data_IF_590408368250
#
_entry.id   IF_590408368250
#
_cell.length_a   1.000
_cell.length_b   1.000
_cell.length_c   1.000
_cell.angle_alpha   90.00
_cell.angle_beta   90.00
_cell.angle_gamma   90.00
#
_symmetry.space_group_name_H-M   'P 1'
#
loop_
_entity.id
_entity.type
_entity.pdbx_description
1 polymer ?
#
# COMPACT_ATOMS: atom_id res chain seq x y z
N UNK A 1 6.23 -15.00 -6.41
CA UNK A 1 5.22 -14.86 -5.75
C UNK A 1 4.17 -15.00 -6.12
N UNK A 2 2.92 -15.49 -5.90
CA UNK A 2 1.82 -15.35 -6.26
C UNK A 2 0.42 -14.87 -4.92
N UNK A 3 -0.04 -13.57 -4.87
CA UNK A 3 -1.17 -12.78 -4.10
C UNK A 3 -2.16 -14.08 -4.44
N UNK A 4 -3.10 -14.57 -3.56
CA UNK A 4 -4.39 -14.85 -3.61
C UNK A 4 -5.35 -14.67 -4.33
N UNK A 5 -5.93 -15.74 -5.16
CA UNK A 5 -7.02 -15.60 -6.32
C UNK A 5 -8.72 -15.61 -5.66
N UNK A 6 -8.64 -15.72 -4.61
CA UNK A 6 -10.00 -16.64 -3.92
C UNK A 6 -10.76 -15.62 -3.79
N UNK A 7 -11.76 -14.97 -4.00
CA UNK A 7 -12.68 -14.33 -3.13
C UNK A 7 -13.01 -14.43 -1.97
N UNK A 8 -13.69 -15.72 -1.91
CA UNK A 8 -14.25 -16.41 -0.99
C UNK A 8 -13.47 -15.98 0.73
N UNK A 9 -11.81 -16.38 0.44
CA UNK A 9 -10.59 -16.43 1.10
C UNK A 9 -10.45 -14.83 1.70
N UNK A 10 -10.86 -14.31 0.32
CA UNK A 10 -10.25 -12.34 0.90
C UNK A 10 -11.31 -12.05 1.37
N UNK A 11 -12.59 -11.93 1.33
CA UNK A 11 -13.65 -11.19 1.94
C UNK A 11 -13.74 -12.19 3.33
N UNK A 12 -13.47 -13.06 3.63
CA UNK A 12 -13.24 -13.68 5.16
C UNK A 12 -12.03 -13.21 5.67
N UNK A 13 -11.24 -13.01 5.63
CA UNK A 13 -10.01 -12.92 5.46
C UNK A 13 -9.78 -10.97 6.46
N UNK A 14 -11.09 -10.59 5.45
CA UNK A 14 -10.90 -8.87 5.21
C UNK A 14 -11.89 -8.96 6.64
N UNK A 15 -12.90 -9.75 6.44
CA UNK A 15 -14.07 -9.28 8.00
C UNK A 15 -13.32 -9.98 9.24
N UNK A 16 -12.19 -10.66 8.85
CA UNK A 16 -12.00 -11.00 10.39
C UNK A 16 -11.01 -10.14 10.95
N UNK A 17 -10.30 -9.10 9.91
CA UNK A 17 -9.14 -7.98 10.10
C UNK A 17 -10.28 -7.05 10.66
N UNK A 18 -11.65 -6.90 10.29
CA UNK A 18 -11.94 -5.32 10.60
C UNK A 18 -13.06 -5.54 11.56
N UNK A 19 -13.34 -6.80 11.78
CA UNK A 19 -13.56 -7.38 13.26
C UNK A 19 -12.71 -6.55 14.16
N UNK A 20 -11.84 -6.73 14.55
CA UNK A 20 -10.79 -6.54 15.34
C UNK A 20 -10.37 -4.83 15.54
N UNK A 21 -10.50 -4.51 14.07
CA UNK A 21 -10.13 -2.80 14.12
C UNK A 21 -11.24 -1.84 13.94
N UNK A 22 -12.44 -2.39 14.00
CA UNK A 22 -13.46 -1.41 13.80
C UNK A 22 -14.68 -2.00 14.65
N UNK A 23 -15.45 -1.02 15.20
CA UNK A 23 -16.64 -1.47 15.98
C UNK A 23 -17.77 -1.95 15.40
N UNK A 24 -18.92 -2.73 15.75
CA UNK A 24 -20.27 -3.12 15.03
C UNK A 24 -20.52 -1.94 14.10
N UNK A 25 -20.77 -1.13 15.26
CA UNK A 25 -21.71 0.42 14.57
C UNK A 25 -20.94 1.77 15.56
N UNK A 26 -21.06 2.70 14.32
CA UNK A 26 -20.55 3.78 14.67
C UNK A 26 -21.02 4.52 16.03
N UNK A 27 -22.14 4.06 16.55
CA UNK A 27 -22.89 5.14 17.08
C UNK A 27 -24.04 4.26 17.93
N UNK A 28 -24.45 4.54 19.37
CA UNK A 28 -25.81 3.25 19.72
C UNK A 28 -27.13 3.63 18.87
N UNK A 29 -27.23 5.05 18.05
CA UNK A 29 -28.30 5.26 17.31
C UNK A 29 -28.19 4.87 15.74
N UNK A 30 -27.26 4.16 15.44
CA UNK A 30 -26.61 3.69 14.42
C UNK A 30 -27.67 2.87 13.34
N UNK A 31 -27.99 2.43 12.00
CA UNK A 31 -28.92 1.56 11.72
C UNK A 31 -28.15 0.43 12.02
N UNK A 32 -28.79 -0.66 11.98
CA UNK A 32 -28.11 -1.79 12.52
C UNK A 32 -28.83 -3.07 12.25
N UNK A 33 -28.46 -2.60 10.70
CA UNK A 33 -28.77 -3.48 9.20
C UNK A 33 -27.44 -4.19 9.03
N UNK A 34 -26.72 -3.44 8.68
CA UNK A 34 -25.04 -3.74 8.39
C UNK A 34 -24.03 -3.47 9.07
N UNK A 35 -22.86 -4.00 9.81
CA UNK A 35 -21.72 -3.90 10.62
C UNK A 35 -21.31 -3.16 9.71
N UNK A 36 -19.82 -1.91 10.96
CA UNK A 36 -18.67 -1.61 9.96
C UNK A 36 -18.24 -2.74 9.09
N UNK A 37 -17.59 -3.65 10.29
CA UNK A 37 -16.67 -4.94 9.43
C UNK A 37 -17.50 -5.48 8.01
N UNK A 38 -19.04 -5.76 8.08
CA UNK A 38 -19.30 -6.15 7.05
C UNK A 38 -19.08 -5.29 5.99
N UNK A 39 -19.55 -4.14 5.87
CA UNK A 39 -19.25 -3.12 5.00
C UNK A 39 -18.04 -2.73 4.53
N UNK A 40 -17.38 -2.75 5.46
CA UNK A 40 -15.67 -2.89 5.05
C UNK A 40 -15.18 -4.49 4.24
N UNK A 41 -15.79 -5.71 4.59
CA UNK A 41 -15.31 -7.01 3.83
C UNK A 41 -16.00 -6.48 2.60
N UNK A 42 -16.98 -6.07 2.22
CA UNK A 42 -17.76 -5.59 1.22
C UNK A 42 -17.12 -4.69 0.05
N UNK A 43 -16.07 -3.52 0.64
CA UNK A 43 -15.43 -2.93 0.05
C UNK A 43 -13.78 -3.46 -0.36
N UNK A 44 -13.57 -4.15 0.25
CA UNK A 44 -12.65 -5.09 -0.60
C UNK A 44 -12.43 -6.14 -1.14
N UNK A 45 -13.66 -6.93 -1.08
CA UNK A 45 -14.61 -7.38 -2.20
C UNK A 45 -14.39 -7.18 -3.32
N UNK A 46 -14.83 -5.99 -3.31
CA UNK A 46 -15.47 -5.10 -4.60
C UNK A 46 -13.59 -4.50 -5.15
N UNK A 47 -12.94 -4.29 -4.36
CA UNK A 47 -11.77 -3.62 -4.95
C UNK A 47 -11.05 -5.15 -5.64
N UNK A 48 -11.10 -6.27 -4.89
CA UNK A 48 -10.48 -7.46 -4.96
C UNK A 48 -11.31 -7.99 -6.91
N UNK A 49 -12.46 -8.22 -6.63
CA UNK A 49 -12.78 -8.17 -8.10
C UNK A 49 -13.22 -7.38 -9.00
N UNK A 50 -12.60 -5.91 -8.93
CA UNK A 50 -12.59 -5.01 -9.45
C UNK A 50 -13.93 -4.32 -9.94
N UNK A 51 -14.63 -4.53 -9.46
CA UNK A 51 -16.54 -3.88 -9.27
C UNK A 51 -16.22 -2.61 -9.45
N UNK A 52 -17.78 -2.11 -9.60
CA UNK A 52 -17.93 -0.80 -9.12
C UNK A 52 -18.84 -1.05 -7.99
N UNK A 53 -19.72 -0.01 -7.32
CA UNK A 53 -20.52 -0.02 -6.34
C UNK A 53 -21.90 -0.72 -6.60
N UNK A 54 -22.23 -0.87 -8.16
CA UNK A 54 -23.11 -1.62 -8.52
C UNK A 54 -22.96 -2.97 -9.04
N UNK A 55 -21.88 -3.47 -9.65
CA UNK A 55 -21.40 -4.40 -9.78
C UNK A 55 -21.42 -5.27 -8.38
N UNK A 56 -20.76 -4.87 -7.10
CA UNK A 56 -20.90 -5.50 -5.84
C UNK A 56 -22.07 -6.12 -5.16
N UNK A 57 -23.27 -4.96 -5.83
CA UNK A 57 -24.42 -5.75 -5.02
C UNK A 57 -24.72 -7.02 -5.73
N UNK A 58 -24.83 -6.66 -7.13
CA UNK A 58 -25.16 -7.95 -7.99
C UNK A 58 -24.33 -9.10 -7.62
N UNK A 59 -22.96 -8.44 -7.77
CA UNK A 59 -22.00 -9.83 -7.24
C UNK A 59 -22.72 -10.36 -5.95
N UNK A 60 -22.91 -9.87 -5.10
CA UNK A 60 -23.36 -10.45 -3.86
C UNK A 60 -24.56 -10.68 -3.78
N UNK A 61 -25.92 -10.87 -5.15
CA UNK A 61 -26.93 -11.63 -5.39
C UNK A 61 -26.69 -12.92 -5.77
N UNK A 62 -25.68 -12.58 -7.05
CA UNK A 62 -25.54 -14.34 -7.77
C UNK A 62 -24.63 -14.90 -6.74
N UNK A 63 -24.16 -14.81 -5.98
CA UNK A 63 -23.07 -15.39 -5.03
C UNK A 63 -23.67 -15.51 -3.43
N UNK A 64 -25.01 -15.77 -3.12
CA UNK A 64 -25.26 -16.08 -2.02
C UNK A 64 -24.36 -16.25 -0.39
N UNK A 65 -23.57 -17.94 -1.10
CA UNK A 65 -22.81 -18.01 -0.37
C UNK A 65 -21.44 -17.23 0.20
N UNK A 66 -21.19 -16.05 -0.48
CA UNK A 66 -20.42 -15.29 -0.11
C UNK A 66 -20.87 -14.05 1.41
N UNK A 67 -22.07 -13.66 1.04
CA UNK A 67 -22.94 -13.30 2.19
C UNK A 67 -23.31 -14.21 3.12
N UNK A 68 -23.13 -15.15 3.27
CA UNK A 68 -23.27 -16.49 4.87
C UNK A 68 -22.11 -16.40 5.54
N UNK A 69 -20.85 -15.97 4.57
CA UNK A 69 -19.40 -15.82 5.50
C UNK A 69 -19.21 -14.92 6.05
N UNK A 70 -19.74 -13.83 5.96
CA UNK A 70 -19.94 -12.91 7.30
C UNK A 70 -21.50 -12.29 7.84
N UNK A 71 -22.44 -13.91 8.13
CA UNK A 71 -23.29 -13.27 8.38
C UNK A 71 -24.21 -12.12 7.95
N UNK A 72 -24.07 -11.62 6.67
CA UNK A 72 -24.95 -11.21 5.38
C UNK A 72 -26.08 -11.17 5.31
N UNK A 73 -27.34 -10.54 6.24
CA UNK A 73 -28.90 -10.65 6.36
C UNK A 73 -29.18 -10.40 5.23
N UNK A 74 -28.74 -9.14 4.60
CA UNK A 74 -29.44 -8.64 3.12
C UNK A 74 -28.45 -7.91 2.68
N UNK A 75 -28.23 -7.58 0.96
CA UNK A 75 -27.58 -7.32 0.50
C UNK A 75 -27.49 -5.54 0.55
N UNK A 76 -25.88 -4.96 0.69
CA UNK A 76 -26.22 -3.74 0.83
C UNK A 76 -26.57 -2.66 -0.39
N UNK A 77 -27.32 -1.99 -0.47
CA UNK A 77 -27.29 -1.17 -1.49
C UNK A 77 -26.09 -0.56 -1.84
N UNK A 78 -25.89 -0.11 -3.26
CA UNK A 78 -25.01 0.71 -4.33
C UNK A 78 -24.19 1.88 -3.31
N UNK A 79 -25.43 3.17 -3.25
CA UNK A 79 -25.02 3.69 -1.97
C UNK A 79 -25.00 3.64 -0.33
N UNK A 80 -25.30 2.73 -0.22
CA UNK A 80 -24.67 2.32 1.23
C UNK A 80 -23.29 1.43 1.65
N UNK A 81 -22.89 1.02 0.38
CA UNK A 81 -21.74 0.67 0.08
C UNK A 81 -20.75 1.79 -0.27
N UNK A 82 -21.23 2.79 -0.83
CA UNK A 82 -20.16 4.21 -1.19
C UNK A 82 -20.07 5.29 0.36
N UNK A 83 -21.07 5.17 0.87
CA UNK A 83 -21.22 6.03 2.01
C UNK A 83 -19.92 5.46 3.01
N UNK A 84 -20.29 3.83 3.30
CA UNK A 84 -19.10 3.28 3.86
C UNK A 84 -17.95 3.62 3.48
N UNK A 85 -17.54 3.42 2.04
CA UNK A 85 -16.05 3.92 1.66
C UNK A 85 -15.58 5.37 2.09
N UNK A 86 -16.58 5.88 2.23
CA UNK A 86 -16.43 7.31 2.33
C UNK A 86 -16.05 8.08 3.98
N UNK A 87 -16.67 7.24 4.59
CA UNK A 87 -16.43 6.82 6.21
C UNK A 87 -15.25 6.06 6.48
N UNK A 88 -15.79 4.77 6.02
CA UNK A 88 -14.34 3.98 6.81
C UNK A 88 -12.65 4.14 6.26
N UNK A 89 -12.91 4.39 4.94
CA UNK A 89 -11.66 4.80 4.51
C UNK A 89 -11.18 6.23 4.54
N UNK A 90 -11.46 6.66 5.59
CA UNK A 90 -11.26 8.19 6.49
C UNK A 90 -9.79 7.59 7.13
N UNK A 91 -8.63 8.95 7.70
CA UNK A 91 -7.59 8.21 8.28
C UNK A 91 -7.04 7.40 9.47
N UNK A 92 -8.21 7.74 10.00
CA UNK A 92 -7.79 6.91 11.50
C UNK A 92 -8.65 5.83 11.10
N UNK A 93 -9.93 5.19 10.78
CA UNK A 93 -10.24 3.87 10.56
C UNK A 93 -9.81 3.07 9.30
N UNK A 94 -9.14 3.89 8.85
CA UNK A 94 -8.05 2.64 7.57
C UNK A 94 -6.77 2.92 8.18
N UNK A 95 -5.99 3.54 9.45
CA UNK A 95 -5.17 3.26 9.75
C UNK A 95 -5.19 1.84 10.48
N UNK A 96 -6.19 1.58 11.63
CA UNK A 96 -6.72 0.90 12.02
C UNK A 96 -6.51 -0.61 11.65
N UNK A 97 -7.62 -0.75 10.44
CA UNK A 97 -7.56 -1.77 9.90
C UNK A 97 -6.10 -2.14 9.09
N UNK A 98 -5.45 -1.02 8.48
CA UNK A 98 -4.12 -1.31 8.04
C UNK A 98 -3.02 -2.28 9.04
N UNK A 99 -3.76 -1.43 10.39
CA UNK A 99 -2.79 -2.46 11.36
C UNK A 99 -2.99 -3.58 11.96
N UNK A 100 -4.42 -4.23 11.96
CA UNK A 100 -5.22 -5.15 12.19
C UNK A 100 -4.63 -6.09 10.90
N UNK A 101 -4.51 -5.91 9.57
CA UNK A 101 -4.54 -6.42 8.83
C UNK A 101 -2.63 -7.16 9.10
N UNK A 102 -1.65 -5.92 9.07
CA UNK A 102 -0.40 -6.69 9.47
C UNK A 102 -0.36 -7.50 10.67
N UNK A 103 -1.37 -7.25 11.80
CA UNK A 103 -0.86 -7.90 12.96
C UNK A 103 -1.45 -8.69 12.93
N UNK A 104 -2.39 -9.94 11.55
CA UNK A 104 -2.89 -10.59 11.06
C UNK A 104 -1.77 -11.26 11.00
N UNK A 105 -0.90 -10.71 9.77
CA UNK A 105 0.40 -11.13 9.25
C UNK A 105 1.54 -11.81 10.16
N UNK A 106 1.64 -11.02 11.12
CA UNK A 106 2.72 -11.25 12.14
C UNK A 106 2.02 -13.02 12.87
N UNK A 107 0.82 -13.05 13.44
CA UNK A 107 0.19 -13.93 13.92
C UNK A 107 0.21 -14.79 12.99
N UNK A 108 0.04 -15.01 11.93
CA UNK A 108 -0.11 -16.19 10.46
C UNK A 108 1.16 -16.41 9.92
N UNK A 109 2.44 -15.45 10.91
CA UNK A 109 3.71 -15.94 10.75
C UNK A 109 4.20 -15.19 8.78
N UNK A 110 3.10 -14.56 8.59
CA UNK A 110 3.68 -14.20 7.06
C UNK A 110 4.92 -13.23 6.96
N UNK A 111 4.74 -12.30 8.42
CA UNK A 111 6.02 -11.51 8.53
C UNK A 111 6.37 -12.12 9.90
N UNK A 112 7.65 -11.12 10.37
CA UNK A 112 8.31 -11.00 11.77
C UNK A 112 8.07 -9.50 12.14
N UNK A 113 8.36 -9.50 13.05
CA UNK A 113 8.42 -8.11 13.72
C UNK A 113 9.45 -7.41 13.77
N UNK A 114 11.00 -8.03 13.37
CA UNK A 114 11.52 -7.18 12.84
C UNK A 114 11.77 -7.59 11.37
N UNK A 115 11.80 -6.48 11.03
CA UNK A 115 11.91 -6.20 8.68
C UNK A 115 13.05 -5.95 8.33
N UNK A 116 14.22 -7.14 7.88
CA UNK A 116 15.62 -7.10 7.86
C UNK A 116 15.98 -5.68 6.80
N UNK A 117 14.94 -5.93 5.47
CA UNK A 117 14.89 -5.18 4.50
C UNK A 117 13.53 -4.62 4.26
N UNK A 118 13.34 -3.13 3.95
CA UNK A 118 11.98 -2.81 3.58
C UNK A 118 12.75 -1.94 2.48
N UNK A 119 11.94 -1.29 1.77
CA UNK A 119 12.37 -0.37 0.35
C UNK A 119 11.21 0.59 0.16
N UNK A 120 11.32 1.85 -0.16
CA UNK A 120 10.83 2.84 -0.09
C UNK A 120 10.62 3.55 -1.81
N UNK A 121 9.25 3.53 -2.11
CA UNK A 121 8.77 3.73 -3.88
C UNK A 121 7.81 4.33 -4.14
N UNK A 122 7.66 5.04 -4.97
CA UNK A 122 6.52 6.20 -5.58
C UNK A 122 5.88 5.67 -6.60
N UNK A 123 4.75 5.38 -7.01
CA UNK A 123 3.83 5.43 -7.90
C UNK A 123 2.86 6.15 -8.55
N UNK A 124 3.02 6.71 -9.42
CA UNK A 124 1.48 7.30 -10.04
C UNK A 124 0.44 5.87 -10.22
N UNK A 125 -0.67 6.48 -10.19
CA UNK A 125 -1.66 6.14 -11.05
C UNK A 125 -2.74 6.58 -11.97
N UNK A 126 -3.02 5.82 -12.90
CA UNK A 126 -4.01 6.36 -13.85
C UNK A 126 -5.15 7.19 -13.09
N UNK A 127 -5.78 8.44 -13.81
CA UNK A 127 -6.83 8.67 -13.41
C UNK A 127 -7.68 9.65 -15.00
N UNK A 128 -8.82 9.25 -14.89
CA UNK A 128 -9.53 9.67 -16.46
C UNK A 128 -9.80 11.38 -15.71
N UNK A 129 -9.89 11.62 -14.59
CA UNK A 129 -10.12 13.11 -14.04
C UNK A 129 -8.78 13.46 -13.48
N UNK A 130 -8.10 14.28 -14.73
CA UNK A 130 -6.83 14.86 -14.60
C UNK A 130 -7.00 16.31 -14.43
N UNK A 131 -6.47 17.17 -13.56
CA UNK A 131 -6.44 18.42 -13.67
C UNK A 131 -5.07 18.87 -14.61
N UNK A 132 -4.98 19.43 -15.57
CA UNK A 132 -3.99 19.96 -15.99
C UNK A 132 -3.71 21.26 -15.53
N UNK A 133 -2.64 22.21 -15.23
CA UNK A 133 -2.02 23.45 -15.47
C UNK A 133 -0.88 23.99 -16.01
N UNK A 134 -0.59 24.93 -16.48
CA UNK A 134 0.52 25.59 -17.30
C UNK A 134 1.46 26.32 -16.24
N UNK A 135 2.60 26.21 -16.09
CA UNK A 135 3.67 27.01 -15.95
C UNK A 135 4.50 27.30 -16.82
N UNK A 136 4.80 28.96 -16.86
CA UNK A 136 5.67 29.86 -17.15
C UNK A 136 6.96 29.91 -16.91
N UNK A 137 8.06 29.48 -17.51
CA UNK A 137 9.40 29.72 -17.07
C UNK A 137 10.09 30.05 -18.22
N UNK A 138 11.13 30.94 -17.85
CA UNK A 138 12.28 32.13 -18.33
C UNK A 138 13.10 30.88 -19.36
N UNK A 139 12.92 30.66 -20.50
CA UNK A 139 13.72 29.78 -21.54
C UNK A 139 15.29 29.80 -21.31
N UNK A 140 15.48 28.70 -20.87
CA UNK A 140 17.26 28.14 -20.10
C UNK A 140 17.98 28.76 -21.33
N UNK A 141 17.86 29.22 -22.52
CA UNK A 141 18.63 29.76 -23.82
C UNK A 141 17.49 31.08 -24.39
N UNK A 142 18.13 32.33 -24.38
CA UNK A 142 17.15 33.08 -25.28
C UNK A 142 16.24 33.90 -24.30
N UNK A 143 15.72 34.68 -24.61
CA UNK A 143 14.56 36.07 -23.97
C UNK A 143 13.34 35.70 -23.63
N UNK A 144 13.21 34.00 -23.86
CA UNK A 144 11.79 33.74 -24.55
C UNK A 144 10.97 32.99 -23.09
N UNK A 145 9.76 32.83 -22.95
CA UNK A 145 9.28 32.23 -21.97
C UNK A 145 8.98 31.16 -22.44
N UNK A 146 8.97 29.53 -21.72
CA UNK A 146 8.43 28.15 -22.28
C UNK A 146 7.51 27.88 -21.80
N UNK A 147 6.08 27.95 -21.91
CA UNK A 147 5.13 27.26 -21.41
C UNK A 147 5.34 26.01 -21.61
N UNK A 148 5.07 25.02 -20.08
CA UNK A 148 5.09 23.50 -20.07
C UNK A 148 3.90 23.16 -19.40
N UNK A 149 3.59 22.29 -19.81
CA UNK A 149 2.14 21.86 -19.60
C UNK A 149 2.45 20.55 -18.43
N UNK A 150 1.73 20.60 -16.88
CA UNK A 150 1.84 19.80 -16.21
C UNK A 150 0.24 19.11 -15.62
N UNK A 151 0.04 17.48 -15.80
CA UNK A 151 -1.12 16.96 -15.78
C UNK A 151 -0.49 16.54 -13.98
N UNK A 152 -1.80 16.73 -13.28
CA UNK A 152 -1.60 16.45 -11.94
C UNK A 152 -2.46 15.06 -11.90
N UNK A 153 -1.50 14.18 -11.57
CA UNK A 153 -2.00 12.54 -11.49
C UNK A 153 -1.91 11.78 -10.12
N UNK A 154 -2.99 10.90 -9.34
CA UNK A 154 -2.70 10.51 -8.17
C UNK A 154 -1.53 9.49 -8.17
N UNK A 155 -1.15 10.09 -7.07
CA UNK A 155 0.61 8.85 -6.76
C UNK A 155 0.60 8.55 -5.32
N UNK A 156 0.70 7.80 -4.95
CA UNK A 156 1.31 7.03 -3.59
C UNK A 156 2.68 6.65 -3.24
N UNK A 157 3.42 6.96 -2.11
CA UNK A 157 4.52 6.55 -1.70
C UNK A 157 4.14 5.14 -0.64
N UNK A 158 4.53 4.15 -1.19
CA UNK A 158 4.92 3.17 -0.48
C UNK A 158 6.40 2.58 0.32
N UNK A 159 6.10 1.79 1.77
CA UNK A 159 7.23 1.43 2.56
C UNK A 159 6.92 -0.52 2.74
N UNK A 160 7.22 -1.24 1.48
CA UNK A 160 7.44 -2.60 1.60
C UNK A 160 8.24 -3.23 2.00
N UNK A 161 7.89 -4.60 3.03
CA UNK A 161 8.56 -5.48 3.15
C UNK A 161 9.17 -6.13 2.49
N UNK A 162 10.64 -6.17 2.02
CA UNK A 162 11.47 -6.62 1.04
C UNK A 162 11.08 -8.60 0.98
N UNK A 163 10.77 -9.19 1.83
CA UNK A 163 10.86 -10.39 1.49
C UNK A 163 9.13 -10.76 1.56
N UNK A 164 8.15 -10.01 2.26
CA UNK A 164 6.78 -10.77 2.10
C UNK A 164 6.35 -9.99 1.45
N UNK A 165 6.73 -8.99 0.50
CA UNK A 165 5.77 -8.16 -0.15
C UNK A 165 4.40 -7.38 0.70
N UNK A 166 4.59 -7.31 1.30
CA UNK A 166 3.42 -6.72 2.68
C UNK A 166 4.05 -5.13 2.62
N UNK A 167 2.62 -3.97 2.48
CA UNK A 167 3.06 -3.05 1.78
C UNK A 167 2.94 -2.59 3.91
N UNK A 168 3.95 -1.84 4.30
CA UNK A 168 4.14 -1.12 5.89
C UNK A 168 3.18 -0.21 5.92
N UNK A 169 3.88 0.81 4.92
CA UNK A 169 3.09 2.30 5.09
C UNK A 169 2.63 2.80 3.51
N UNK A 170 1.58 3.66 3.40
CA UNK A 170 0.96 4.04 1.94
C UNK A 170 0.56 5.36 2.40
N UNK A 171 1.14 6.45 1.53
CA UNK A 171 0.92 7.66 1.53
C UNK A 171 0.88 8.07 0.22
N UNK A 172 -1.03 8.85 0.14
CA UNK A 172 -1.34 9.17 -1.18
C UNK A 172 -0.91 10.67 -1.33
N UNK A 173 -0.84 10.73 -2.18
CA UNK A 173 -0.16 12.30 -2.97
C UNK A 173 -0.69 12.75 -4.39
N UNK A 174 -0.38 13.61 -4.89
CA UNK A 174 -0.21 14.18 -5.97
C UNK A 174 1.16 14.58 -6.73
N UNK A 175 1.03 13.76 -8.08
CA UNK A 175 2.05 14.19 -9.03
C UNK A 175 2.04 15.16 -9.47
N UNK A 176 2.89 16.01 -10.02
CA UNK A 176 4.17 15.91 -10.21
C UNK A 176 5.61 16.12 -8.89
N UNK A 177 4.61 16.03 -7.75
CA UNK A 177 5.45 16.76 -7.07
C UNK A 177 6.47 15.15 -6.21
N UNK A 178 7.51 16.04 -5.94
CA UNK A 178 8.49 14.71 -5.69
C UNK A 178 8.34 13.85 -4.13
N UNK A 179 8.15 12.64 -4.59
CA UNK A 179 7.89 12.04 -3.57
C UNK A 179 8.47 12.05 -2.19
N UNK A 180 9.69 12.58 -1.68
CA UNK A 180 10.57 13.14 -0.81
C UNK A 180 9.19 13.73 0.09
N UNK A 181 8.37 14.62 -0.44
CA UNK A 181 7.18 15.66 0.19
C UNK A 181 6.47 14.30 0.99
N UNK A 182 6.20 13.18 0.87
CA UNK A 182 5.84 12.48 1.44
C UNK A 182 6.14 10.96 2.20
N UNK A 183 7.77 11.34 2.03
CA UNK A 183 8.68 10.56 2.52
C UNK A 183 8.31 10.37 3.80
N UNK A 184 8.44 11.33 5.03
CA UNK A 184 8.25 11.54 6.37
C UNK A 184 7.36 11.06 6.67
N UNK A 185 6.08 11.07 6.43
CA UNK A 185 5.06 10.42 6.49
C UNK A 185 5.14 9.11 6.29
N UNK A 186 5.33 8.69 5.43
CA UNK A 186 5.84 7.21 4.99
C UNK A 186 6.67 6.31 5.79
N UNK A 187 7.60 7.19 6.39
CA UNK A 187 9.00 6.01 7.31
C UNK A 187 8.07 6.30 8.23
N UNK A 188 7.58 7.34 9.10
CA UNK A 188 6.81 7.44 10.39
C UNK A 188 5.90 6.22 10.65
N UNK A 189 5.04 6.22 9.64
CA UNK A 189 3.82 4.75 9.52
C UNK A 189 4.51 3.19 10.06
N UNK A 190 5.97 3.52 8.57
CA UNK A 190 6.37 1.83 8.58
C UNK A 190 7.35 1.98 10.11
N UNK A 191 7.70 2.83 10.08
CA UNK A 191 8.55 2.82 11.58
C UNK A 191 7.40 2.35 12.66
N UNK A 192 6.51 3.05 13.17
CA UNK A 192 5.86 2.48 13.69
C UNK A 192 4.87 1.37 13.90
N UNK A 193 5.46 0.75 12.35
CA UNK A 193 4.61 -0.81 12.91
C UNK A 193 5.51 -2.12 12.38
N UNK A 194 7.08 -1.53 12.24
CA UNK A 194 7.94 -2.77 12.27
C UNK A 194 9.24 -2.06 12.82
N UNK A 195 10.12 -3.17 13.10
CA UNK A 195 11.28 -2.58 13.42
C UNK A 195 12.24 -2.98 12.00
N UNK A 196 12.59 -1.54 11.17
CA UNK A 196 13.19 -1.93 10.50
C UNK A 196 14.47 -2.28 10.44
N UNK A 197 15.33 -2.98 9.57
CA UNK A 197 16.88 -2.99 9.79
C UNK A 197 17.69 -1.90 8.80
N UNK A 198 17.04 -2.23 7.49
CA UNK A 198 17.94 -1.38 6.80
C UNK A 198 16.56 -1.33 5.77
N UNK A 199 16.51 0.64 5.11
CA UNK A 199 15.86 1.12 4.21
C UNK A 199 16.64 1.85 2.69
N UNK A 200 16.16 0.72 1.89
CA UNK A 200 16.51 0.44 0.61
C UNK A 200 16.14 2.27 -0.77
N UNK A 201 16.05 3.15 -0.96
CA UNK A 201 15.72 3.68 -1.67
C UNK A 201 16.40 4.16 -3.17
N UNK A 202 15.58 4.78 -3.67
CA UNK A 202 16.36 4.99 -5.34
C UNK A 202 17.55 6.66 -5.11
N UNK A 203 17.55 6.51 -6.37
CA UNK A 203 18.62 8.13 -5.93
C UNK A 203 17.93 9.21 -5.68
N UNK A 204 16.55 9.27 -6.01
CA UNK A 204 15.43 10.85 -6.36
C UNK A 204 15.65 10.99 -4.47
N UNK A 205 15.86 10.08 -3.68
CA UNK A 205 15.72 10.54 -2.58
C UNK A 205 17.66 10.01 -1.82
N UNK A 206 18.08 10.66 -2.83
CA UNK A 206 19.54 11.36 -2.29
C UNK A 206 20.25 12.39 -1.48
N UNK A 207 19.18 12.24 -0.07
CA UNK A 207 19.79 13.72 0.28
C UNK A 207 20.51 13.05 1.98
N UNK A 208 21.28 14.04 2.45
CA UNK A 208 21.91 14.15 3.61
C UNK A 208 20.64 13.93 4.79
N UNK A 209 20.10 15.20 4.84
CA UNK A 209 18.52 14.95 5.68
C UNK A 209 18.08 13.38 5.49
N UNK A 210 17.96 13.11 4.89
CA UNK A 210 16.87 11.62 4.06
C UNK A 210 17.88 10.41 5.17
N UNK A 211 19.27 10.48 5.16
CA UNK A 211 19.87 9.41 5.63
C UNK A 211 19.57 9.75 7.04
N UNK A 212 19.97 11.16 7.63
CA UNK A 212 19.85 11.96 9.21
C UNK A 212 18.48 11.07 9.89
N UNK A 213 17.61 11.45 9.27
CA UNK A 213 15.80 11.35 9.92
C UNK A 213 15.46 9.91 9.38
N UNK A 214 15.82 9.14 8.65
CA UNK A 214 15.74 7.67 8.46
C UNK A 214 16.61 6.70 9.90
N UNK A 215 18.00 7.23 10.12
CA UNK A 215 18.66 7.22 11.05
C UNK A 215 18.07 7.33 12.72
N UNK A 216 17.68 8.35 12.44
CA UNK A 216 17.13 8.83 14.01
C UNK A 216 15.74 8.07 14.51
N UNK A 217 15.61 6.80 13.46
CA UNK A 217 15.05 6.05 14.03
C UNK A 217 15.51 4.64 14.06
N UNK A 218 16.60 4.88 13.90
CA UNK A 218 17.48 3.59 14.59
C UNK A 218 17.45 2.57 13.18
N UNK A 219 17.13 3.12 11.40
CA UNK A 219 17.56 2.31 10.98
C UNK A 219 18.80 3.15 9.72
N UNK A 220 19.05 1.45 9.38
CA UNK A 220 20.52 1.62 8.10
C UNK A 220 19.65 2.60 6.85
N UNK A 221 20.44 3.09 6.14
CA UNK A 221 20.15 3.58 4.88
C UNK A 221 21.21 3.01 3.63
N UNK A 222 20.45 2.54 2.72
CA UNK A 222 21.11 2.10 1.65
C UNK A 222 20.47 2.80 0.28
N UNK A 223 20.48 3.79 0.06
CA UNK A 223 20.62 4.96 -1.30
C UNK A 223 21.81 5.72 -1.82
N UNK A 224 21.91 5.07 -3.56
CA UNK A 224 22.65 4.93 -4.59
C UNK A 224 23.00 6.89 -4.18
N UNK A 225 24.42 7.33 -4.69
CA UNK A 225 24.46 8.57 -4.46
C UNK A 225 24.44 9.39 -5.69
N UNK A 226 23.62 10.09 -5.93
CA UNK A 226 23.19 10.95 -6.64
C UNK A 226 24.37 11.01 -8.01
N UNK A 227 24.23 10.61 -9.11
CA UNK A 227 25.37 10.68 -10.24
C UNK A 227 24.88 12.14 -11.04
N UNK A 228 25.08 13.21 -10.01
CA UNK A 228 24.90 14.67 -10.66
C UNK A 228 26.26 14.76 -11.07
N UNK A 229 26.18 16.24 -11.33
CA UNK A 229 27.16 16.92 -12.54
C UNK A 229 29.09 16.03 -12.57
N UNK A 230 29.62 15.47 -13.01
CA UNK A 230 30.62 15.00 -12.56
C UNK A 230 31.60 15.78 -11.93
N UNK A 231 31.92 15.48 -10.37
CA UNK A 231 32.17 16.45 -9.80
C UNK A 231 33.37 15.10 -9.72
N UNK A 232 34.35 16.16 -9.09
CA UNK A 232 35.45 15.24 -8.54
C UNK A 232 35.57 15.22 -7.03
N UNK A 233 34.24 16.44 -6.44
CA UNK A 233 34.17 16.85 -5.18
C UNK A 233 33.51 15.37 -4.64
N UNK A 234 34.26 14.94 -3.72
CA UNK A 234 32.82 14.08 -2.65
C UNK A 234 32.02 14.98 -2.33
N UNK A 235 30.47 13.96 -2.33
CA UNK A 235 29.40 14.59 -1.37
C UNK A 235 29.90 15.26 -0.05
N UNK A 236 29.35 16.22 0.33
CA UNK A 236 29.54 16.97 1.25
C UNK A 236 28.81 16.17 2.53
N UNK A 237 28.18 15.85 2.59
CA UNK A 237 27.38 14.91 3.90
C UNK A 237 28.00 13.81 4.19
N UNK A 238 27.87 13.31 5.41
CA UNK A 238 28.55 12.28 6.03
C UNK A 238 28.02 11.05 5.43
N UNK A 239 26.66 11.07 5.34
CA UNK A 239 26.26 9.69 4.79
C UNK A 239 26.29 9.66 3.34
N UNK A 240 25.99 10.82 2.70
CA UNK A 240 26.49 10.30 1.05
C UNK A 240 27.80 10.11 1.20
N UNK A 241 28.55 11.06 1.47
CA UNK A 241 30.13 10.20 1.54
C UNK A 241 30.17 8.72 2.01
N UNK A 242 29.71 8.42 2.86
CA UNK A 242 29.55 6.89 3.10
C UNK A 242 29.30 5.97 2.22
N UNK A 243 27.92 6.25 1.38
CA UNK A 243 27.33 5.68 0.76
C UNK A 243 28.12 5.57 -1.09
N UNK A 244 28.77 6.39 -0.80
CA UNK A 244 30.16 6.77 -2.35
C UNK A 244 31.80 5.61 -2.15
N UNK A 245 31.83 5.85 -0.90
CA UNK A 245 32.85 4.75 -0.25
C UNK A 245 32.28 3.13 -0.33
N UNK A 246 31.53 2.91 0.11
CA UNK A 246 31.11 1.65 1.13
C UNK A 246 29.37 1.36 0.53
N UNK A 247 29.61 0.94 -0.80
CA UNK A 247 27.88 0.59 -1.26
C UNK A 247 27.80 -0.73 -1.56
N UNK A 248 26.61 -1.01 -0.53
CA UNK A 248 26.48 -2.72 -0.59
C UNK A 248 25.16 -3.00 -1.88
N UNK A 249 25.79 -3.12 -3.44
CA UNK A 249 25.27 -3.21 -4.55
C UNK A 249 24.29 -4.76 -4.42
N UNK A 250 24.77 -5.44 -4.06
CA UNK A 250 24.21 -6.89 -3.52
C UNK A 250 22.85 -6.95 -2.79
N UNK A 251 22.93 -6.25 -1.67
CA UNK A 251 21.73 -5.88 -0.95
C UNK A 251 20.85 -4.90 -1.50
N UNK A 252 21.18 -3.58 -1.97
CA UNK A 252 20.81 -2.50 -2.92
C UNK A 252 19.56 -3.69 -3.85
N UNK A 253 20.59 -4.34 -4.61
CA UNK A 253 19.41 -5.15 -5.56
C UNK A 253 18.21 -5.74 -5.29
N UNK A 254 18.49 -5.47 -3.58
CA UNK A 254 16.76 -6.19 -3.71
C UNK A 254 15.25 -5.33 -3.78
N UNK A 255 15.98 -3.68 -3.89
CA UNK A 255 15.03 -3.02 -4.03
C UNK A 255 14.26 -3.09 -5.67
N UNK A 256 14.11 -3.87 -6.22
CA UNK A 256 13.78 -4.25 -7.18
C UNK A 256 12.23 -4.72 -6.79
N UNK A 257 12.08 -5.10 -5.76
CA UNK A 257 11.01 -6.17 -5.02
C UNK A 257 9.80 -4.96 -4.65
N UNK A 258 10.46 -3.48 -4.62
CA UNK A 258 9.51 -2.46 -4.13
C UNK A 258 8.61 -2.18 -5.75
N UNK A 259 9.20 -2.31 -6.70
CA UNK A 259 8.53 -2.08 -8.11
C UNK A 259 7.55 -3.77 -8.03
N UNK A 260 8.14 -4.73 -7.85
CA UNK A 260 7.16 -5.78 -7.67
C UNK A 260 5.97 -5.16 -6.93
N UNK A 261 6.26 -4.82 -5.87
CA UNK A 261 5.32 -4.60 -5.32
C UNK A 261 4.00 -3.76 -6.32
N UNK A 262 4.78 -2.53 -6.42
CA UNK A 262 3.93 -1.62 -7.55
C UNK A 262 3.12 -2.44 -8.85
N UNK A 263 3.73 -2.80 -9.42
CA UNK A 263 3.59 -4.32 -10.38
C UNK A 263 2.34 -4.93 -9.78
N UNK A 264 2.47 -5.97 -8.38
CA UNK A 264 1.75 -6.29 -8.33
C UNK A 264 -0.38 -5.97 -7.89
N UNK A 265 0.40 -4.38 -7.20
CA UNK A 265 -0.63 -3.73 -6.75
C UNK A 265 -2.09 -3.33 -8.38
N UNK A 266 -1.38 -3.03 -9.51
CA UNK A 266 -1.43 -2.58 -10.68
C UNK A 266 -1.75 -3.85 -11.30
N UNK A 267 -1.25 -4.15 -11.39
CA UNK A 267 -1.75 -5.81 -12.83
C UNK A 267 -2.92 -6.80 -11.67
N UNK A 268 -3.01 -6.57 -10.49
CA UNK A 268 -3.93 -7.31 -9.69
C UNK A 268 -5.59 -6.97 -9.58
N UNK A 269 -5.42 -5.33 -8.62
CA UNK A 269 -6.63 -4.37 -9.17
C UNK A 269 -7.01 -3.02 -9.45
N UNK A 270 -5.58 -3.57 -10.28
CA UNK A 270 -5.92 -1.94 -11.60
C UNK A 270 -4.96 -0.93 -11.64
N UNK A 271 -4.40 -0.46 -12.67
CA UNK A 271 -3.67 0.92 -12.67
C UNK A 271 -4.33 2.09 -12.63
N UNK A 272 -5.58 2.22 -13.00
CA UNK A 272 -6.35 3.44 -13.60
C UNK A 272 -7.58 3.76 -12.07
N UNK A 273 -7.30 4.89 -11.45
CA UNK A 273 -8.52 4.74 -10.23
C UNK A 273 -9.82 5.13 -11.16
N UNK A 274 -10.95 4.83 -10.49
CA UNK A 274 -12.79 5.15 -11.11
C UNK A 274 -13.23 6.23 -9.72
N UNK A 275 -12.32 6.69 -8.78
CA UNK A 275 -12.99 7.66 -8.24
C UNK A 275 -11.89 9.30 -9.08
N UNK A 276 -12.83 9.91 -8.70
CA UNK A 276 -12.94 11.53 -9.59
C UNK A 276 -12.61 12.06 -8.49
N UNK A 277 -13.03 12.61 -7.46
CA UNK A 277 -12.30 13.49 -6.60
C UNK A 277 -10.98 13.49 -5.82
N UNK A 278 -10.44 14.10 -5.44
CA UNK A 278 -8.75 13.72 -4.49
C UNK A 278 -8.97 12.57 -3.37
N UNK A 279 -10.00 13.13 -2.36
CA UNK A 279 -9.71 12.36 -1.34
C UNK A 279 -10.42 10.98 -1.75
N UNK A 280 -11.39 11.07 -2.69
CA UNK A 280 -11.97 9.34 -2.87
C UNK A 280 -11.22 8.62 -3.97
N UNK A 281 -10.01 9.11 -4.28
CA UNK A 281 -8.97 8.50 -5.08
C UNK A 281 -7.86 8.38 -3.79
N UNK A 282 -7.58 9.06 -2.79
CA UNK A 282 -6.76 8.69 -2.04
C UNK A 282 -7.34 7.70 -1.09
N UNK A 283 -8.59 7.67 -0.89
CA UNK A 283 -9.45 6.14 -0.56
C UNK A 283 -9.33 4.93 -0.97
N UNK A 284 -9.42 5.25 -2.52
CA UNK A 284 -9.62 4.05 -3.56
C UNK A 284 -8.11 3.50 -3.33
N UNK A 285 -6.62 4.17 -3.50
CA UNK A 285 -5.25 3.95 -2.83
C UNK A 285 -5.22 3.26 -1.69
N UNK A 286 -5.61 3.53 -0.73
CA UNK A 286 -5.95 2.79 0.86
C UNK A 286 -6.66 1.67 0.49
N UNK A 287 -7.49 1.52 0.05
CA UNK A 287 -8.08 0.34 -0.16
C UNK A 287 -7.43 -0.53 -1.32
N UNK A 288 -7.12 -0.33 -1.86
CA UNK A 288 -6.18 -0.92 -2.81
C UNK A 288 -5.16 -1.71 -1.85
N UNK A 289 -4.26 -0.98 -1.57
CA UNK A 289 -2.79 -1.66 -0.69
C UNK A 289 -3.67 -2.11 0.46
N UNK A 290 -4.81 -2.16 1.43
CA UNK A 290 -5.21 -2.70 2.11
C UNK A 290 -5.59 -4.63 1.37
N UNK A 291 -6.48 -4.38 0.15
CA UNK A 291 -6.56 -5.46 0.10
C UNK A 291 -5.76 -6.16 -0.72
N UNK A 292 -4.56 -5.74 -1.13
CA UNK A 292 -3.02 -6.13 -1.67
C UNK A 292 -2.55 -7.04 0.00
N UNK A 293 -2.41 -6.36 1.01
CA UNK A 293 -2.14 -7.01 2.27
C UNK A 293 -2.96 -8.13 2.31
N UNK A 294 -4.25 -7.86 2.43
CA UNK A 294 -5.04 -8.95 2.72
C UNK A 294 -4.66 -10.20 1.55
N UNK A 295 -4.31 -10.20 0.27
CA UNK A 295 -4.35 -11.08 -0.38
C UNK A 295 -2.69 -11.82 -0.31
N UNK A 296 -2.11 -10.99 0.20
CA UNK A 296 -0.79 -11.67 0.86
C UNK A 296 -0.77 -12.40 2.03
N UNK A 297 -1.33 -11.88 3.28
CA UNK A 297 -1.89 -12.77 3.91
C UNK A 297 -2.49 -14.01 4.05
N UNK A 298 -3.13 -14.21 3.01
CA UNK A 298 -4.11 -15.23 2.95
C UNK A 298 -3.20 -16.71 2.30
N UNK A 299 -1.92 -16.11 1.30
CA UNK A 299 -1.16 -17.21 0.78
C UNK A 299 -0.32 -17.89 1.35
N UNK A 300 0.11 -17.80 2.76
CA UNK A 300 1.08 -18.09 3.26
C UNK A 300 0.16 -19.24 4.24
N UNK A 301 -1.23 -19.00 4.71
CA UNK A 301 -1.94 -20.41 5.30
C UNK A 301 -2.51 -21.74 4.32
N UNK A 302 -2.16 -21.44 3.07
CA UNK A 302 -2.09 -22.43 2.19
C UNK A 302 -1.01 -23.62 2.26
N UNK A 303 0.48 -22.70 2.33
CA UNK A 303 1.64 -23.37 1.93
C UNK A 303 1.65 -24.19 3.07
N UNK A 304 1.32 -23.50 4.65
CA UNK A 304 1.42 -24.11 6.18
C UNK A 304 0.89 -25.32 6.02
N UNK A 305 -0.54 -25.41 5.37
CA UNK A 305 -1.71 -26.54 5.75
C UNK A 305 -1.18 -27.58 4.53
N UNK A 306 -0.47 -27.38 3.40
CA UNK A 306 -0.35 -28.23 2.67
C UNK A 306 1.20 -29.28 3.55
N UNK A 307 2.07 -27.90 3.53
CA UNK A 307 3.27 -29.06 4.01
C UNK A 307 2.90 -29.68 5.46
N UNK A 308 1.89 -29.20 6.27
CA UNK A 308 1.33 -30.12 7.62
C UNK A 308 0.90 -31.55 7.12
N UNK A 309 0.13 -31.63 5.97
CA UNK A 309 -0.60 -32.40 5.50
C UNK A 309 1.04 -33.39 4.97
N UNK A 310 1.58 -32.82 4.24
CA UNK A 310 2.62 -33.67 3.55
C UNK A 310 3.65 -34.08 4.66
N UNK A 311 3.66 -33.52 5.40
CA UNK A 311 4.39 -34.12 6.57
C UNK A 311 3.50 -35.23 7.55
N UNK A 312 2.48 -35.18 7.45
CA UNK A 312 1.51 -36.29 8.16
C UNK A 312 1.71 -37.05 7.53
N UNK A 313 1.28 -37.30 6.26
CA UNK A 313 1.79 -38.74 4.92
C UNK A 313 3.15 -39.24 5.17
N UNK A 314 3.78 -38.53 5.61
CA UNK A 314 5.23 -39.06 5.94
C UNK A 314 5.33 -39.98 7.51
N UNK A 315 4.72 -39.45 8.18
CA UNK A 315 4.97 -40.10 9.40
C UNK A 315 4.00 -41.17 9.92
N UNK A 316 3.11 -41.66 8.84
CA UNK A 316 2.20 -42.66 8.56
C UNK A 316 3.02 -43.75 7.73
N UNK A 317 4.19 -43.77 7.29
CA UNK A 317 4.70 -44.58 6.53
C UNK A 317 6.24 -44.75 7.27
#
# INVERSE_FOLDING_TARGET
MTTSKSPRRVFQVAYEAACQALPAYRHKFSPKKFTQPQLLACLVLKEFARLDYRGLAEHLADHPDLGRLIDLKSIPHYTTSQKAADRLLRAAPARKLFDAVLDRALRDKVRKRRVPLAAVDGTGLESRHVSRYYVKRRAKTGTGTQETTYSKYPKVVLVNDCHSHLVLAAVPGRGPASDLVLFKAALEQAAGRARIGTLLADADFDGEWVHEHVRSYGIRTLIPPERGRPSAKPPAGRWRRRMKQRFDKKKYGQRWRAETVNSMIKRRLGSALRARSYWSQCREIILRVITHNVMIVIRVRVFYRASRKSNRLKSLD
#
